data_IF_650353111799
#
_entry.id   IF_650353111799
#
_cell.length_a   1.000
_cell.length_b   1.000
_cell.length_c   1.000
_cell.angle_alpha   90.00
_cell.angle_beta   90.00
_cell.angle_gamma   90.00
#
_symmetry.space_group_name_H-M   'P 1'
#
loop_
_entity.id
_entity.type
_entity.pdbx_description
1 polymer ?
#
# COMPACT_ATOMS: atom_id res chain seq x y z
N UNK A 1 12.69 -5.05 -20.83
CA UNK A 1 12.33 -2.67 -20.98
C UNK A 1 11.82 -3.05 -19.61
N UNK A 2 12.80 -1.90 -18.63
CA UNK A 2 12.48 -1.69 -17.45
C UNK A 2 12.20 -0.67 -17.36
N UNK A 3 11.28 -0.11 -16.34
CA UNK A 3 10.25 0.97 -16.29
C UNK A 3 11.61 2.31 -15.75
N UNK A 4 11.63 3.14 -16.34
CA UNK A 4 12.57 4.10 -15.82
C UNK A 4 12.15 5.29 -14.77
N UNK A 5 12.67 6.14 -14.19
CA UNK A 5 12.00 7.21 -13.02
C UNK A 5 11.90 6.25 -12.06
N UNK A 6 11.21 7.39 -10.37
CA UNK A 6 11.26 7.11 -9.36
C UNK A 6 9.97 5.68 -9.27
N UNK A 7 10.38 4.98 -8.19
CA UNK A 7 9.03 4.79 -7.93
C UNK A 7 7.80 5.10 -7.45
N UNK A 8 6.66 4.38 -7.82
CA UNK A 8 5.30 5.37 -7.62
C UNK A 8 4.71 4.25 -6.67
N UNK A 9 4.34 5.46 -5.63
CA UNK A 9 3.69 4.60 -4.69
C UNK A 9 1.93 5.58 -4.30
N UNK A 10 1.21 4.39 -4.26
CA UNK A 10 -0.27 5.38 -3.94
C UNK A 10 -0.09 4.72 -2.34
N UNK A 11 -0.07 6.48 -1.44
CA UNK A 11 -0.65 6.05 0.08
C UNK A 11 -1.90 6.11 0.52
N UNK A 12 -3.21 4.99 0.45
CA UNK A 12 -4.27 5.43 1.07
C UNK A 12 -4.48 5.15 2.55
N UNK A 13 -5.75 5.60 3.01
CA UNK A 13 -6.34 4.84 4.21
C UNK A 13 -7.86 5.13 3.74
N UNK A 14 -8.26 3.61 3.59
CA UNK A 14 -9.53 3.19 3.61
C UNK A 14 -10.49 2.96 4.21
N UNK A 15 -11.90 3.39 4.29
CA UNK A 15 -12.86 3.21 5.29
C UNK A 15 -13.23 4.31 5.74
N UNK A 16 -13.72 4.47 7.05
CA UNK A 16 -14.26 5.79 7.71
C UNK A 16 -12.94 6.38 9.21
N UNK A 17 -11.96 5.87 8.96
CA UNK A 17 -10.77 5.64 10.00
C UNK A 17 -10.16 7.01 9.79
N UNK A 18 -10.38 8.01 10.47
CA UNK A 18 -9.90 9.63 10.66
C UNK A 18 -8.52 9.59 11.27
N UNK A 19 -7.59 8.70 11.08
CA UNK A 19 -6.38 8.63 11.81
C UNK A 19 -5.33 8.12 10.44
N UNK A 20 -4.54 9.85 10.29
CA UNK A 20 -4.06 9.47 8.81
C UNK A 20 -3.02 9.95 9.19
N UNK A 21 -2.51 10.31 10.78
CA UNK A 21 -1.03 10.58 10.84
C UNK A 21 -0.10 9.43 10.69
N UNK A 22 0.02 8.17 10.49
CA UNK A 22 0.45 7.41 9.89
C UNK A 22 0.84 7.34 8.74
N UNK A 23 -0.38 7.43 8.28
CA UNK A 23 -0.26 7.01 6.44
C UNK A 23 0.45 8.60 6.16
N UNK A 24 0.32 9.81 6.93
CA UNK A 24 1.41 10.64 6.28
C UNK A 24 2.88 10.73 6.54
N UNK A 25 2.67 10.10 7.43
CA UNK A 25 4.28 9.99 8.12
C UNK A 25 5.61 8.98 7.04
N UNK A 26 4.18 8.01 6.93
CA UNK A 26 4.60 6.75 5.26
C UNK A 26 5.28 7.66 4.05
N UNK A 27 3.76 8.29 3.75
CA UNK A 27 4.03 8.82 2.70
C UNK A 27 5.30 9.92 2.51
N UNK A 28 5.30 10.86 4.00
CA UNK A 28 6.92 11.39 3.39
C UNK A 28 8.22 11.00 3.83
N UNK A 29 8.17 9.72 4.32
CA UNK A 29 9.65 8.22 4.48
C UNK A 29 9.75 7.88 3.00
N UNK A 30 8.90 7.88 2.46
CA UNK A 30 8.96 7.43 0.75
C UNK A 30 9.13 8.56 -0.29
N UNK A 31 8.31 9.69 -0.01
CA UNK A 31 8.80 11.06 -1.02
C UNK A 31 10.55 11.38 -0.79
N UNK A 32 10.82 11.08 0.77
CA UNK A 32 12.06 11.97 0.96
C UNK A 32 12.98 10.46 0.37
N UNK A 33 13.24 9.31 0.31
CA UNK A 33 13.90 8.26 -0.03
C UNK A 33 13.62 8.66 -1.81
N UNK A 34 13.28 9.55 -2.57
CA UNK A 34 12.95 9.79 -3.91
C UNK A 34 11.94 9.12 -4.90
N UNK A 35 10.79 8.87 -3.93
CA UNK A 35 9.82 7.68 -4.64
C UNK A 35 8.88 8.94 -5.08
N UNK A 36 8.04 8.74 -6.06
CA UNK A 36 6.88 9.76 -6.38
C UNK A 36 5.59 9.06 -5.35
N UNK A 37 5.02 9.77 -4.48
CA UNK A 37 4.10 9.55 -3.80
C UNK A 37 2.55 10.20 -3.99
N UNK A 38 1.79 9.34 -3.92
CA UNK A 38 -0.11 10.17 -4.48
C UNK A 38 -0.17 9.41 -2.80
N UNK A 39 -0.72 10.35 -1.89
CA UNK A 39 -1.89 10.37 -0.74
C UNK A 39 -3.00 10.77 -1.06
N UNK A 40 -3.48 9.87 -1.19
CA UNK A 40 -5.17 9.66 -1.36
C UNK A 40 -6.14 10.99 -0.50
N UNK A 41 -5.62 10.60 0.80
CA UNK A 41 -6.77 11.52 2.14
C UNK A 41 -6.85 10.76 2.27
N UNK A 42 -8.21 10.84 3.20
CA UNK A 42 -9.12 10.26 4.05
C UNK A 42 -10.24 9.59 3.45
N UNK A 43 -10.75 8.49 4.02
CA UNK A 43 -12.39 7.82 3.23
C UNK A 43 -12.50 7.53 2.20
N UNK A 44 -10.93 6.49 1.56
CA UNK A 44 -11.09 6.23 0.28
C UNK A 44 -11.74 5.36 0.27
N UNK A 45 -12.65 4.92 -0.63
CA UNK A 45 -13.20 3.28 -0.79
C UNK A 45 -12.63 2.57 -1.72
N UNK A 46 -12.02 1.50 -1.59
CA UNK A 46 -11.47 0.24 -2.69
C UNK A 46 -11.29 0.87 -3.96
N UNK A 47 -12.39 1.11 -4.67
CA UNK A 47 -12.52 1.04 -6.27
C UNK A 47 -11.96 2.86 -6.38
N UNK A 48 -11.63 3.98 -5.39
CA UNK A 48 -11.26 5.34 -5.30
C UNK A 48 -9.79 4.65 -5.43
N UNK A 49 -8.83 4.18 -4.63
CA UNK A 49 -7.72 3.51 -4.36
C UNK A 49 -7.10 3.15 -5.53
N UNK A 50 -8.02 1.60 -6.23
CA UNK A 50 -7.43 1.42 -7.07
C UNK A 50 -7.84 2.15 -8.57
N UNK A 51 -8.65 2.49 -9.07
CA UNK A 51 -8.74 3.87 -9.38
C UNK A 51 -7.39 4.90 -9.73
N UNK A 52 -7.14 5.05 -8.69
CA UNK A 52 -5.87 6.12 -8.63
C UNK A 52 -4.91 5.15 -9.26
N UNK A 53 -4.72 4.32 -8.16
CA UNK A 53 -3.12 3.69 -8.77
C UNK A 53 -3.10 3.26 -10.34
N UNK A 54 -4.33 2.90 -10.54
CA UNK A 54 -4.42 2.48 -11.94
C UNK A 54 -4.08 3.90 -13.07
N UNK A 55 -5.01 4.85 -12.44
CA UNK A 55 -4.75 6.10 -13.70
C UNK A 55 -3.46 6.97 -13.10
N UNK A 56 -2.60 6.90 -12.13
CA UNK A 56 -1.25 7.36 -12.00
C UNK A 56 -0.40 6.80 -12.01
N UNK A 57 -0.52 5.32 -12.85
CA UNK A 57 0.33 3.82 -13.27
C UNK A 57 1.62 3.65 -12.62
N UNK A 58 0.88 3.50 -10.91
CA UNK A 58 1.68 3.10 -10.04
C UNK A 58 1.96 2.04 -9.62
N UNK A 59 3.39 1.96 -9.24
CA UNK A 59 3.73 0.69 -8.60
C UNK A 59 3.26 -0.27 -7.61
N UNK A 60 2.89 0.61 -6.36
CA UNK A 60 2.60 -0.49 -5.38
C UNK A 60 1.55 0.79 -4.89
N UNK A 61 0.89 0.26 -3.80
CA UNK A 61 -0.60 0.63 -3.25
C UNK A 61 0.24 0.51 -1.85
N UNK A 62 0.14 1.16 -0.43
CA UNK A 62 0.27 1.35 0.68
C UNK A 62 -1.09 1.61 1.36
N UNK A 63 -1.83 0.53 2.07
CA UNK A 63 -2.97 0.97 2.81
C UNK A 63 -2.79 0.88 4.56
N UNK A 64 -2.85 2.08 5.11
CA UNK A 64 -2.70 2.26 6.36
C UNK A 64 -4.25 2.23 6.98
N UNK A 65 -4.51 1.21 7.97
CA UNK A 65 -5.15 0.68 8.38
C UNK A 65 -5.31 0.69 10.04
N UNK A 66 -6.49 1.28 10.82
CA UNK A 66 -6.60 1.02 12.14
C UNK A 66 -7.79 0.67 12.91
N UNK A 67 -8.99 1.01 11.60
CA UNK A 67 -9.99 0.57 12.05
C UNK A 67 -10.55 -0.91 12.15
N UNK A 68 -9.35 -2.35 11.73
CA UNK A 68 -9.66 -3.35 12.47
C UNK A 68 -10.32 -3.80 10.95
N UNK A 69 -10.83 -3.33 10.00
CA UNK A 69 -11.42 -3.35 8.91
C UNK A 69 -10.50 -4.11 7.94
N UNK A 70 -9.11 -4.58 8.37
CA UNK A 70 -7.71 -4.70 7.51
C UNK A 70 -8.14 -6.29 6.99
N UNK A 71 -8.84 -7.52 7.22
CA UNK A 71 -9.51 -8.27 6.33
C UNK A 71 -10.00 -8.09 5.45
N UNK A 72 -10.97 -7.25 5.30
CA UNK A 72 -11.95 -7.30 4.54
C UNK A 72 -11.54 -6.26 3.31
N UNK A 73 -10.70 -4.84 3.59
CA UNK A 73 -10.56 -3.97 2.78
C UNK A 73 -8.88 -4.28 2.07
N UNK A 74 -8.12 -4.92 2.80
CA UNK A 74 -7.22 -5.67 1.51
C UNK A 74 -7.53 -6.91 0.67
N UNK A 75 -8.63 -7.75 0.84
CA UNK A 75 -8.83 -8.12 -0.05
C UNK A 75 -9.77 -7.64 -1.06
N UNK A 76 -10.90 -6.67 -0.51
CA UNK A 76 -11.56 -5.75 -1.73
C UNK A 76 -10.48 -5.45 -2.54
N UNK A 77 -9.47 -5.03 -1.93
CA UNK A 77 -8.28 -3.91 -3.24
C UNK A 77 -7.84 -4.91 -4.15
N UNK A 78 -7.24 -6.30 -3.35
CA UNK A 78 -6.66 -6.84 -4.03
C UNK A 78 -7.80 -7.89 -5.51
N UNK A 79 -8.83 -8.02 -4.95
CA UNK A 79 -10.07 -8.38 -5.80
C UNK A 79 -10.52 -7.03 -7.00
N UNK A 80 -10.18 -6.46 -6.63
CA UNK A 80 -10.30 -5.20 -7.94
C UNK A 80 -9.18 -4.82 -8.55
N UNK A 81 -8.14 -5.49 -8.10
CA UNK A 81 -6.75 -5.04 -9.25
C UNK A 81 -7.02 -6.54 -9.89
N UNK A 82 -7.71 -7.41 -9.70
CA UNK A 82 -7.20 -8.67 -10.17
C UNK A 82 -8.25 -8.90 -11.28
N UNK A 83 -9.33 -8.11 -10.89
CA UNK A 83 -10.84 -7.85 -11.87
C UNK A 83 -10.14 -6.68 -12.72
N UNK A 84 -9.29 -5.85 -13.00
CA UNK A 84 -8.82 -5.25 -14.11
C UNK A 84 -7.76 -5.26 -14.83
N UNK A 85 -6.82 -6.47 -14.68
CA UNK A 85 -5.48 -6.91 -14.89
C UNK A 85 -4.82 -5.57 -14.30
N UNK A 86 -4.44 -5.48 -13.05
CA UNK A 86 -3.83 -4.78 -12.53
C UNK A 86 -2.79 -5.70 -11.71
N UNK A 87 -2.41 -6.85 -11.24
CA UNK A 87 -2.25 -7.71 -10.38
C UNK A 87 -0.61 -7.14 -10.17
N UNK A 88 -0.24 -6.55 -11.19
CA UNK A 88 1.42 -6.01 -10.95
C UNK A 88 1.29 -4.78 -10.21
N UNK A 89 0.64 -4.11 -9.62
CA UNK A 89 0.89 -3.58 -8.55
C UNK A 89 0.41 -3.66 -7.35
N UNK A 90 1.64 -3.57 -6.61
CA UNK A 90 2.01 -4.72 -5.61
C UNK A 90 1.01 -3.65 -4.10
N UNK A 91 1.07 -4.42 -3.70
CA UNK A 91 -0.10 -4.26 -2.25
C UNK A 91 0.39 -4.17 -0.94
N UNK A 92 0.90 -3.60 -0.55
CA UNK A 92 1.70 -3.72 1.37
C UNK A 92 0.46 -2.87 2.23
N UNK A 93 0.68 -2.55 3.72
CA UNK A 93 0.49 -2.05 4.22
C UNK A 93 0.97 -2.04 5.80
N UNK A 94 0.09 -1.23 6.63
CA UNK A 94 0.43 -1.50 8.29
C UNK A 94 -0.79 -0.74 8.82
N UNK A 95 -0.48 -0.83 10.55
CA UNK A 95 -1.19 -0.27 10.63
C UNK A 95 -1.27 -1.75 12.39
N UNK A 96 -2.57 -1.34 13.18
CA UNK A 96 -3.05 -2.41 13.97
C UNK A 96 -3.22 -3.07 13.69
N UNK A 97 -2.71 -4.62 13.02
CA UNK A 97 -3.23 -5.45 12.58
C UNK A 97 -2.51 -6.80 13.28
N UNK A 98 -3.49 -7.63 13.93
CA UNK A 98 -3.22 -8.60 14.83
C UNK A 98 -2.38 -9.90 14.20
N UNK A 99 -0.89 -10.41 14.65
CA UNK A 99 -0.35 -11.48 14.27
C UNK A 99 -1.06 -12.99 13.43
N UNK A 100 -1.72 -12.97 13.68
CA UNK A 100 -2.50 -13.97 13.27
C UNK A 100 -3.41 -14.19 12.22
N UNK A 101 -3.85 -12.72 12.21
CA UNK A 101 -3.79 -12.11 10.40
C UNK A 101 -2.94 -11.83 8.97
N UNK A 102 -1.59 -11.37 9.83
CA UNK A 102 -0.55 -11.28 8.61
C UNK A 102 -0.61 -12.26 7.67
N UNK A 103 -0.08 -13.50 8.13
CA UNK A 103 -0.32 -14.96 7.03
C UNK A 103 -1.39 -15.50 6.41
N UNK A 104 -2.36 -15.18 7.24
CA UNK A 104 -3.53 -15.15 5.78
C UNK A 104 -3.76 -14.38 4.76
N UNK A 105 -3.74 -12.95 5.42
CA UNK A 105 -3.46 -11.76 3.99
C UNK A 105 -2.27 -12.09 3.53
N UNK A 106 -0.84 -12.33 3.23
CA UNK A 106 -0.23 -12.59 2.15
C UNK A 106 -0.61 -13.61 2.09
N UNK A 107 -1.14 -14.60 2.04
CA UNK A 107 -1.34 -15.84 1.56
C UNK A 107 -2.34 -15.52 0.30
N UNK A 108 -3.50 -14.21 0.51
CA UNK A 108 -4.11 -13.59 -0.62
C UNK A 108 -3.71 -12.80 -1.66
N UNK A 109 -2.54 -12.42 -1.31
CA UNK A 109 -1.80 -11.58 -2.22
C UNK A 109 -1.23 -10.27 -1.68
N UNK A 110 -1.02 -10.05 -0.71
CA UNK A 110 -0.83 -8.84 0.25
C UNK A 110 1.27 -9.16 0.14
N UNK A 111 1.57 -7.88 -0.39
CA UNK A 111 2.82 -8.18 -0.34
C UNK A 111 3.80 -8.38 0.42
N UNK A 112 3.35 -7.42 1.62
CA UNK A 112 3.92 -6.90 3.00
C UNK A 112 2.92 -6.23 4.03
N UNK A 113 3.30 -6.69 5.34
CA UNK A 113 2.17 -5.97 6.50
C UNK A 113 3.48 -5.38 7.13
N UNK A 114 3.21 -4.15 7.41
CA UNK A 114 4.39 -3.52 8.64
C UNK A 114 3.30 -3.25 9.87
N UNK A 115 3.89 -3.81 11.25
CA UNK A 115 3.21 -3.59 12.11
C UNK A 115 3.57 -2.82 13.29
N UNK A 116 3.06 -1.77 13.99
CA UNK A 116 3.38 -0.62 15.20
C UNK A 116 5.18 -0.97 15.32
N UNK A 117 6.29 -0.28 15.65
CA UNK A 117 7.46 -0.99 15.45
C UNK A 117 8.46 -1.04 14.42
N UNK A 118 7.24 -1.23 13.14
CA UNK A 118 8.24 -0.81 12.01
C UNK A 118 8.71 0.55 11.73
N UNK A 119 10.40 0.50 11.32
CA UNK A 119 10.76 1.99 11.19
C UNK A 119 10.24 2.32 9.95
N UNK A 120 10.49 3.45 9.80
CA UNK A 120 9.96 3.88 8.56
C UNK A 120 11.28 3.86 7.25
N UNK A 121 12.15 3.63 8.13
CA UNK A 121 13.72 2.74 7.37
C UNK A 121 13.56 1.72 6.87
N UNK A 122 12.82 1.21 7.18
CA UNK A 122 12.28 -0.76 7.42
C UNK A 122 11.50 -0.62 5.97
N UNK A 123 10.31 0.41 6.09
CA UNK A 123 9.62 0.31 4.68
C UNK A 123 10.21 1.17 3.62
N UNK A 124 11.25 2.17 3.62
CA UNK A 124 11.42 2.50 2.41
C UNK A 124 12.50 1.09 1.83
N UNK A 125 13.24 0.72 2.44
CA UNK A 125 13.92 -0.37 2.12
C UNK A 125 13.47 -1.82 1.33
N UNK A 126 12.12 -1.71 2.22
CA UNK A 126 11.69 -2.97 1.96
C UNK A 126 11.30 -2.90 0.11
N UNK A 127 10.12 -1.79 0.35
CA UNK A 127 9.53 -1.12 -1.39
C UNK A 127 10.74 -1.28 -2.40
N UNK A 128 11.83 -0.24 -1.71
CA UNK A 128 13.22 -0.41 -2.64
C UNK A 128 13.65 -1.65 -3.71
N UNK A 129 13.42 -2.97 -2.36
CA UNK A 129 14.01 -4.17 -2.57
C UNK A 129 12.90 -5.38 -3.97
N UNK A 130 11.68 -4.65 -3.25
CA UNK A 130 10.54 -5.26 -3.69
C UNK A 130 9.34 -5.09 -5.12
N UNK A 131 9.91 -3.69 -4.83
CA UNK A 131 8.50 -3.13 -5.98
C UNK A 131 9.81 -2.87 -6.98
N UNK A 132 9.28 -2.91 -8.11
CA UNK A 132 10.16 -3.03 -9.59
C UNK A 132 10.99 -4.03 -9.64
N UNK A 133 10.75 -5.35 -8.94
CA UNK A 133 11.98 -6.25 -8.49
C UNK A 133 12.51 -6.45 -10.42
N UNK A 134 13.87 -6.16 -11.05
CA UNK A 134 14.30 -5.87 -11.98
C UNK A 134 14.07 -7.71 -12.54
N UNK A 135 13.08 -7.65 -13.43
CA UNK A 135 13.34 -9.27 -14.00
C UNK A 135 13.93 -9.69 -14.94
#
# INVERSE_FOLDING_TARGET
MGVTGPIRVVVAKPGLDGHDRGAKVIARALRDAGMEVIYTGLHQTPEQIVDTAIQEDADAIGLSILSGAHNTLFVKVLELLKERDAEDIKVFGGGIIPDADIAPLKEKGVAEIFTPGATTAAIVEWVNANVRVAA
#
